data_IF_238060595372
#
_entry.id   IF_238060595372
#
_cell.length_a   1.000
_cell.length_b   1.000
_cell.length_c   1.000
_cell.angle_alpha   90.00
_cell.angle_beta   90.00
_cell.angle_gamma   90.00
#
_symmetry.space_group_name_H-M   'P 1'
#
loop_
_entity.id
_entity.type
_entity.pdbx_description
1 polymer ?
#
# COMPACT_ATOMS: atom_id res chain seq x y z
N UNK A 1 0.94 13.17 -26.39
CA UNK A 1 1.38 12.72 -24.56
C UNK A 1 0.83 14.12 -24.03
N UNK A 2 0.37 13.21 -22.56
CA UNK A 2 0.34 14.54 -21.09
C UNK A 2 1.90 14.87 -21.08
N UNK A 3 2.44 16.27 -20.65
CA UNK A 3 3.64 16.35 -19.69
C UNK A 3 4.45 15.61 -18.89
N UNK A 4 5.35 15.15 -18.77
CA UNK A 4 5.94 14.42 -17.66
C UNK A 4 6.54 15.25 -17.16
N UNK A 5 6.55 15.11 -15.23
CA UNK A 5 6.72 15.65 -14.23
C UNK A 5 8.34 14.36 -14.10
N UNK A 6 9.39 15.44 -13.96
CA UNK A 6 10.44 14.88 -13.45
C UNK A 6 11.62 15.45 -12.32
N UNK A 7 11.24 14.75 -11.03
CA UNK A 7 11.71 15.45 -10.15
C UNK A 7 13.14 14.18 -9.60
N UNK A 8 13.84 15.08 -8.61
CA UNK A 8 15.25 14.41 -8.67
C UNK A 8 15.74 14.37 -6.81
N UNK A 9 16.98 13.67 -6.60
CA UNK A 9 17.46 14.03 -5.42
C UNK A 9 16.33 13.33 -4.17
N UNK A 10 16.70 14.74 -2.99
CA UNK A 10 15.79 14.14 -2.13
C UNK A 10 14.16 14.54 -1.91
N UNK A 11 14.35 15.07 -2.68
CA UNK A 11 12.27 15.55 -2.54
C UNK A 11 11.52 14.47 -3.68
N UNK A 12 12.46 13.46 -4.31
CA UNK A 12 12.24 12.15 -5.13
C UNK A 12 11.84 11.29 -3.94
N UNK A 13 13.03 11.02 -2.93
CA UNK A 13 13.12 10.08 -1.93
C UNK A 13 11.79 10.07 -1.00
N UNK A 14 11.72 11.56 -0.95
CA UNK A 14 10.49 11.82 0.10
C UNK A 14 9.58 11.90 -0.39
N UNK A 15 8.95 11.83 -1.27
CA UNK A 15 7.75 11.88 -1.93
C UNK A 15 7.80 10.48 -1.83
N UNK A 16 8.57 9.66 -2.55
CA UNK A 16 8.37 7.95 -2.38
C UNK A 16 8.41 7.22 -1.43
N UNK A 17 8.99 7.69 0.33
CA UNK A 17 8.67 7.13 1.60
C UNK A 17 7.40 7.52 2.40
N UNK A 18 7.16 8.51 2.00
CA UNK A 18 5.82 9.12 2.17
C UNK A 18 4.92 7.56 1.49
N UNK A 19 4.58 7.88 0.69
CA UNK A 19 4.12 6.54 0.29
C UNK A 19 4.23 5.27 0.60
N UNK A 20 5.69 4.54 0.52
CA UNK A 20 5.72 3.60 1.13
C UNK A 20 5.19 3.29 3.04
N UNK A 21 5.72 4.35 3.73
CA UNK A 21 5.17 4.29 4.99
C UNK A 21 3.51 4.15 5.15
N UNK A 22 2.81 5.01 4.24
CA UNK A 22 0.99 5.17 4.10
C UNK A 22 1.07 3.58 3.48
N UNK A 23 1.69 3.10 2.96
CA UNK A 23 1.29 1.17 2.99
C UNK A 23 1.63 0.55 3.84
N UNK A 24 2.92 0.65 4.56
CA UNK A 24 3.26 -0.05 5.98
C UNK A 24 2.52 0.15 6.58
N UNK A 25 2.08 1.41 7.33
CA UNK A 25 1.52 1.49 8.72
C UNK A 25 -0.13 1.39 8.44
N UNK A 26 -0.70 0.99 6.98
CA UNK A 26 -2.25 0.24 7.01
C UNK A 26 -1.93 -1.18 7.06
N UNK A 27 -0.76 -1.47 6.59
CA UNK A 27 -0.81 -2.87 6.65
C UNK A 27 -0.22 -3.60 7.95
N UNK A 28 0.75 -3.22 8.46
CA UNK A 28 1.09 -3.86 9.55
C UNK A 28 0.90 -3.57 10.93
N UNK A 29 -0.67 -3.04 10.91
CA UNK A 29 -1.89 -3.04 11.97
C UNK A 29 -2.27 -4.74 11.89
N UNK A 30 -2.45 -5.15 10.84
CA UNK A 30 -2.75 -6.42 10.47
C UNK A 30 -2.23 -7.55 10.86
N UNK A 31 -0.94 -7.45 11.26
CA UNK A 31 0.03 -8.58 11.42
C UNK A 31 -0.23 -8.99 12.98
N UNK A 32 0.08 -10.49 12.44
CA UNK A 32 0.21 -11.17 13.71
C UNK A 32 -0.88 -12.10 14.17
N UNK A 33 -1.09 -12.77 15.67
CA UNK A 33 -2.13 -13.47 15.65
C UNK A 33 -3.33 -12.03 16.53
N UNK A 34 -2.56 -11.28 16.99
CA UNK A 34 -3.70 -10.45 17.64
C UNK A 34 -3.20 -9.36 16.23
N UNK A 35 -3.24 -9.13 15.48
CA UNK A 35 -4.10 -8.09 14.14
C UNK A 35 -5.24 -7.47 14.63
N UNK A 36 -4.74 -6.18 14.08
CA UNK A 36 -6.38 -5.12 14.40
C UNK A 36 -7.04 -5.29 13.15
N UNK A 37 -8.59 -4.76 13.18
CA UNK A 37 -9.35 -4.97 12.34
C UNK A 37 -8.86 -3.47 11.40
N UNK A 38 -9.10 -3.40 9.85
CA UNK A 38 -8.66 -2.33 9.06
C UNK A 38 -10.27 -2.29 8.38
N UNK A 39 -10.89 -1.13 8.34
CA UNK A 39 -12.14 -0.74 7.66
C UNK A 39 -12.19 -0.52 6.16
N UNK A 40 -12.40 -1.31 4.74
CA UNK A 40 -12.31 -0.52 4.00
C UNK A 40 -13.69 -0.28 3.34
N UNK A 41 -13.74 0.98 2.98
CA UNK A 41 -14.94 1.71 2.09
C UNK A 41 -15.19 0.78 0.84
N UNK A 42 -17.20 0.15 0.82
CA UNK A 42 -17.41 0.08 -0.41
C UNK A 42 -18.36 0.37 -1.18
N UNK A 43 -18.21 0.89 -2.72
CA UNK A 43 -19.22 1.98 -3.12
C UNK A 43 -20.79 1.54 -3.24
N UNK A 44 -20.83 0.03 -2.32
CA UNK A 44 -22.60 -0.37 -1.90
C UNK A 44 -22.35 -1.25 -0.86
N UNK A 45 -23.57 -0.96 0.01
CA UNK A 45 -23.39 -1.81 1.38
C UNK A 45 -22.93 -1.90 2.58
N UNK A 46 -22.10 -2.01 3.25
CA UNK A 46 -21.44 -2.03 4.47
C UNK A 46 -20.33 -2.43 4.20
N UNK A 47 -19.19 -1.21 5.08
CA UNK A 47 -18.08 -1.50 4.99
C UNK A 47 -17.31 -3.37 5.16
N UNK A 48 -16.25 -3.25 3.89
CA UNK A 48 -15.58 -4.81 4.65
C UNK A 48 -14.61 -4.13 5.82
N UNK A 49 -14.64 -4.74 6.74
CA UNK A 49 -13.99 -4.99 8.17
C UNK A 49 -13.16 -6.55 7.42
N UNK A 50 -11.69 -6.29 7.62
CA UNK A 50 -10.58 -7.18 7.45
C UNK A 50 -9.66 -7.33 8.44
N UNK A 51 -9.01 -8.43 8.49
CA UNK A 51 -7.40 -8.58 9.24
C UNK A 51 -6.32 -9.06 8.28
N UNK A 52 -7.33 -9.09 6.97
CA UNK A 52 -5.48 -9.97 5.95
C UNK A 52 -5.17 -8.19 5.55
N UNK A 53 -3.77 -8.74 5.92
CA UNK A 53 -2.68 -7.82 5.41
C UNK A 53 -2.61 -7.45 3.48
N UNK A 54 -3.02 -8.82 2.82
CA UNK A 54 -2.96 -8.65 1.07
C UNK A 54 -4.26 -8.13 1.00
N UNK A 55 -5.26 -8.53 1.07
CA UNK A 55 -6.60 -7.41 1.10
C UNK A 55 -6.31 -6.02 1.30
N UNK A 56 -5.65 -5.53 2.62
CA UNK A 56 -5.87 -3.93 2.95
C UNK A 56 -4.31 -3.52 1.82
N UNK A 57 -3.47 -4.57 1.49
CA UNK A 57 -2.38 -3.84 0.45
C UNK A 57 -3.02 -3.51 -1.11
N UNK A 58 -3.49 -4.51 -1.45
CA UNK A 58 -4.65 -4.39 -2.38
C UNK A 58 -5.50 -3.63 -2.72
N UNK A 59 -6.02 -2.72 -2.04
CA UNK A 59 -6.78 -1.46 -1.49
C UNK A 59 -6.14 -0.01 -1.70
N UNK A 60 -4.86 -0.12 -1.68
CA UNK A 60 -4.18 0.64 -1.33
C UNK A 60 -3.80 1.57 -2.06
N UNK A 61 -4.64 2.98 -2.69
CA UNK A 61 -4.16 3.93 -4.14
C UNK A 61 -4.02 4.78 -3.44
N UNK A 62 -2.69 5.62 -3.66
CA UNK A 62 -2.62 7.00 -3.26
C UNK A 62 -3.09 8.17 -4.09
N UNK A 63 -3.53 9.61 -3.79
CA UNK A 63 -3.92 10.56 -4.82
C UNK A 63 -3.03 11.14 -5.43
N UNK A 64 -1.63 11.31 -4.90
CA UNK A 64 -0.31 12.12 -5.35
C UNK A 64 0.77 10.82 -5.97
N UNK A 65 0.94 11.08 -7.12
CA UNK A 65 1.36 10.09 -8.02
C UNK A 65 2.86 9.21 -7.81
N UNK A 66 3.59 10.43 -6.85
CA UNK A 66 5.11 10.14 -6.51
C UNK A 66 4.65 9.35 -5.72
N UNK A 67 4.25 9.42 -4.39
CA UNK A 67 3.70 8.67 -3.43
C UNK A 67 3.49 7.13 -3.32
N UNK A 68 2.12 7.44 -4.45
CA UNK A 68 1.50 6.08 -5.06
C UNK A 68 2.96 5.22 -5.82
N UNK A 69 3.38 5.88 -6.64
CA UNK A 69 4.87 5.21 -7.55
C UNK A 69 5.49 4.63 -6.26
N UNK A 70 5.91 4.83 -5.04
CA UNK A 70 6.61 4.29 -4.01
C UNK A 70 6.34 3.26 -3.41
N UNK A 71 4.33 3.19 -2.85
CA UNK A 71 3.71 2.46 -2.84
C UNK A 71 3.21 1.22 -3.38
N UNK A 72 3.50 1.47 -4.87
CA UNK A 72 3.17 0.39 -5.54
C UNK A 72 4.22 -0.76 -5.94
N UNK A 73 5.64 0.25 -5.78
CA UNK A 73 6.75 -0.44 -6.13
C UNK A 73 7.05 -1.27 -4.69
N UNK A 74 6.41 -0.99 -3.42
CA UNK A 74 6.89 -1.46 -2.41
C UNK A 74 5.73 -3.12 -2.18
N UNK A 75 4.34 -2.42 -2.67
CA UNK A 75 3.18 -3.73 -2.88
C UNK A 75 4.27 -4.89 -4.26
N UNK A 76 4.61 -4.31 -4.93
CA UNK A 76 4.43 -5.57 -6.11
C UNK A 76 5.73 -6.56 -5.77
N UNK A 77 6.91 -5.56 -4.93
CA UNK A 77 7.83 -6.60 -4.35
C UNK A 77 7.42 -7.28 -3.56
N UNK A 78 7.20 -7.16 -2.39
CA UNK A 78 6.00 -7.39 -1.76
C UNK A 78 5.11 -8.86 -1.68
N UNK A 79 4.18 -8.88 -2.83
CA UNK A 79 3.30 -9.63 -3.27
C UNK A 79 4.06 -11.13 -3.99
N UNK A 80 5.72 -10.75 -4.43
CA UNK A 80 5.87 -11.98 -4.60
C UNK A 80 6.36 -12.63 -3.79
N UNK A 81 6.90 -12.48 -2.56
CA UNK A 81 6.99 -13.48 -1.50
C UNK A 81 5.81 -14.08 -1.34
N UNK A 82 4.53 -13.79 -1.11
CA UNK A 82 3.39 -14.47 -0.91
C UNK A 82 3.09 -15.42 -1.99
N UNK A 83 2.95 -15.05 -3.18
CA UNK A 83 3.07 -15.82 -4.42
C UNK A 83 3.93 -17.12 -4.21
N UNK A 84 5.01 -17.03 -3.68
CA UNK A 84 5.97 -18.73 -3.94
C UNK A 84 5.96 -19.17 -2.68
N UNK A 85 6.16 -18.78 -1.51
CA UNK A 85 6.20 -19.21 -0.47
C UNK A 85 4.60 -19.26 0.73
N UNK A 86 3.67 -18.80 0.65
CA UNK A 86 1.88 -18.86 0.92
C UNK A 86 1.85 -17.74 1.82
N UNK A 87 3.06 -17.33 2.41
CA UNK A 87 2.91 -16.14 3.74
C UNK A 87 4.14 -15.09 3.62
N UNK A 88 3.66 -13.93 4.40
CA UNK A 88 5.25 -13.19 4.16
C UNK A 88 4.96 -12.07 4.55
#
# INVERSE_FOLDING_TARGET
MSAKSIIYAEEARQAILRGVNKLADAVQVTLGPKGRNVLIEKKFGSPLMTKDGVTVAKEIELKDKLENMGAQLVREVASKTSDIAGDG
#
